data_IF_591183245140
#
_entry.id   IF_591183245140
#
_cell.length_a   1.000
_cell.length_b   1.000
_cell.length_c   1.000
_cell.angle_alpha   90.00
_cell.angle_beta   90.00
_cell.angle_gamma   90.00
#
_symmetry.space_group_name_H-M   'P 1'
#
loop_
_entity.id
_entity.type
_entity.pdbx_description
1 polymer ?
#
# COMPACT_ATOMS: atom_id res chain seq x y z
N UNK A 1 83.51 -31.01 26.13
CA UNK A 1 82.73 -32.22 25.89
C UNK A 1 81.15 -31.87 25.92
N UNK A 2 79.95 -32.48 24.99
CA UNK A 2 78.71 -32.30 25.04
C UNK A 2 78.44 -31.12 24.75
N UNK A 3 77.30 -30.66 23.78
CA UNK A 3 76.36 -31.41 23.10
C UNK A 3 75.66 -30.46 21.87
N UNK A 4 75.90 -31.08 20.99
CA UNK A 4 75.54 -30.64 19.55
C UNK A 4 74.05 -31.30 19.25
N UNK A 5 72.75 -30.41 19.23
CA UNK A 5 71.83 -30.34 18.24
C UNK A 5 70.36 -30.25 18.53
N UNK A 6 69.67 -30.21 17.81
CA UNK A 6 68.08 -29.84 17.48
C UNK A 6 67.81 -28.26 17.27
N UNK A 7 66.98 -27.72 16.38
CA UNK A 7 66.45 -27.98 15.19
C UNK A 7 64.87 -27.84 15.42
N UNK A 8 64.38 -26.39 14.97
CA UNK A 8 62.88 -26.35 14.68
C UNK A 8 62.75 -24.89 14.61
N UNK A 9 62.53 -24.24 13.92
CA UNK A 9 61.86 -24.52 12.24
C UNK A 9 60.09 -23.69 12.64
N UNK A 10 60.35 -22.43 11.96
CA UNK A 10 59.16 -21.96 11.09
C UNK A 10 59.62 -20.44 11.42
N UNK A 11 59.89 -19.91 10.00
CA UNK A 11 58.92 -19.81 8.84
C UNK A 11 57.87 -19.74 8.55
N UNK A 12 57.58 -18.30 7.95
CA UNK A 12 56.39 -18.26 6.68
C UNK A 12 56.28 -16.99 6.95
N UNK A 13 57.60 -15.96 5.42
CA UNK A 13 57.09 -14.55 4.86
C UNK A 13 55.42 -14.81 4.23
N UNK A 14 55.07 -13.31 4.42
CA UNK A 14 53.72 -13.62 3.38
C UNK A 14 52.82 -11.97 3.42
N UNK A 15 53.90 -11.36 2.57
CA UNK A 15 53.27 -10.50 1.99
C UNK A 15 52.67 -11.13 0.34
N UNK A 16 51.18 -10.95 0.32
CA UNK A 16 50.75 -11.44 -0.95
C UNK A 16 49.25 -10.51 -0.95
N UNK A 17 48.96 -9.55 -1.48
CA UNK A 17 48.31 -9.43 -2.52
C UNK A 17 46.83 -9.31 -2.02
N UNK A 18 46.33 -7.81 -2.66
CA UNK A 18 45.01 -7.71 -3.28
C UNK A 18 43.29 -7.38 -2.64
N UNK A 19 43.20 -6.24 -2.83
CA UNK A 19 42.19 -5.97 -3.36
C UNK A 19 41.33 -6.48 -3.98
N UNK A 20 40.14 -7.46 -3.19
CA UNK A 20 39.32 -8.24 -4.02
C UNK A 20 37.52 -7.25 -3.33
N UNK A 21 37.53 -6.21 -4.50
CA UNK A 21 35.82 -6.37 -5.40
C UNK A 21 34.66 -7.24 -4.29
N UNK A 22 34.35 -6.34 -3.47
CA UNK A 22 32.72 -6.44 -3.17
C UNK A 22 31.81 -5.42 -4.16
N UNK A 23 32.14 -5.42 -5.07
CA UNK A 23 31.40 -4.85 -6.37
C UNK A 23 30.08 -6.04 -6.10
N UNK A 24 29.31 -5.45 -5.11
CA UNK A 24 27.83 -6.48 -5.32
C UNK A 24 27.00 -5.32 -5.69
N UNK A 25 26.36 -5.43 -7.09
CA UNK A 25 25.44 -4.67 -7.65
C UNK A 25 24.04 -5.07 -7.23
N UNK A 26 24.16 -4.69 -5.71
CA UNK A 26 23.02 -4.69 -4.88
C UNK A 26 22.13 -3.79 -5.33
N UNK A 27 21.01 -4.59 -6.34
CA UNK A 27 19.77 -3.60 -7.08
C UNK A 27 19.24 -3.05 -5.47
N UNK A 28 19.17 -1.69 -5.44
CA UNK A 28 18.39 -0.97 -4.63
C UNK A 28 17.14 -1.72 -3.73
N UNK A 29 17.20 -1.72 -2.54
CA UNK A 29 15.61 -2.55 -2.12
C UNK A 29 14.78 -1.67 -2.74
N UNK A 30 13.88 -2.34 -2.79
CA UNK A 30 12.39 -2.05 -2.93
C UNK A 30 11.53 -0.93 -2.18
N UNK A 31 11.27 0.38 -2.65
CA UNK A 31 10.78 0.97 -1.83
C UNK A 31 9.25 0.43 -1.04
N UNK A 32 9.26 0.71 -0.11
CA UNK A 32 7.82 0.45 0.97
C UNK A 32 6.69 0.85 0.11
N UNK A 33 6.67 1.92 -0.65
CA UNK A 33 5.55 2.40 -1.50
C UNK A 33 5.11 1.36 -2.53
N UNK A 34 6.66 0.94 -3.23
CA UNK A 34 6.44 0.11 -4.54
C UNK A 34 5.86 -1.26 -3.88
N UNK A 35 6.54 -2.22 -2.61
CA UNK A 35 5.81 -2.96 -1.87
C UNK A 35 4.42 -3.03 -1.71
N UNK A 36 3.60 -1.91 -1.05
CA UNK A 36 2.61 -1.81 -1.06
C UNK A 36 1.65 -1.82 -2.40
N UNK A 37 2.42 -0.89 -3.10
CA UNK A 37 1.52 -0.94 -4.55
C UNK A 37 1.22 -2.06 -5.26
N UNK A 38 2.29 -3.22 -4.95
CA UNK A 38 2.25 -4.42 -5.57
C UNK A 38 0.53 -4.76 -5.38
N UNK A 39 0.97 -4.73 -3.89
CA UNK A 39 -0.44 -5.49 -3.02
C UNK A 39 -1.71 -4.81 -3.54
N UNK A 40 -1.91 -3.50 -3.27
CA UNK A 40 -2.84 -2.84 -3.91
C UNK A 40 -3.22 -2.94 -5.62
N UNK A 41 -2.54 -2.89 -6.11
CA UNK A 41 -2.85 -3.01 -7.74
C UNK A 41 -3.59 -4.27 -8.06
N UNK A 42 -4.84 -4.38 -7.90
CA UNK A 42 -5.75 -5.47 -8.00
C UNK A 42 -6.92 -4.74 -8.26
N UNK A 43 -8.04 -5.91 -8.75
CA UNK A 43 -9.28 -5.85 -8.88
C UNK A 43 -9.89 -6.15 -7.49
N UNK A 44 -10.43 -5.45 -6.01
CA UNK A 44 -11.06 -5.47 -5.02
C UNK A 44 -12.38 -5.62 -5.00
N UNK A 45 -13.38 -6.93 -4.38
CA UNK A 45 -14.37 -7.08 -4.90
C UNK A 45 -15.16 -7.01 -3.16
N UNK A 46 -16.48 -5.84 -3.14
CA UNK A 46 -16.93 -5.80 -1.95
C UNK A 46 -17.14 -7.25 -0.78
N UNK A 47 -17.13 -7.37 0.20
CA UNK A 47 -17.10 -8.33 0.96
C UNK A 47 -18.16 -7.80 1.97
N UNK A 48 -17.97 -6.75 2.48
CA UNK A 48 -18.83 -6.25 3.11
C UNK A 48 -18.49 -4.66 3.40
N UNK A 49 -19.39 -4.22 4.08
CA UNK A 49 -19.57 -2.69 4.17
C UNK A 49 -20.54 -2.08 5.54
N UNK A 50 -19.43 -1.60 6.55
CA UNK A 50 -20.44 -0.73 7.43
C UNK A 50 -20.40 0.70 7.15
N UNK A 51 -21.06 1.23 7.73
CA UNK A 51 -21.41 3.09 7.89
C UNK A 51 -22.01 3.11 9.55
N UNK A 52 -20.93 4.09 10.32
CA UNK A 52 -21.26 4.34 11.71
C UNK A 52 -21.34 2.61 12.67
N UNK A 53 -20.39 1.85 12.07
CA UNK A 53 -20.34 0.70 12.77
C UNK A 53 -21.67 -0.12 12.14
N UNK A 54 -22.45 0.19 11.75
CA UNK A 54 -23.88 -0.94 11.57
C UNK A 54 -23.54 -1.46 9.71
N UNK A 55 -23.64 -2.38 9.54
CA UNK A 55 -23.75 -2.94 8.61
C UNK A 55 -24.65 -2.13 7.28
N UNK A 56 -24.03 -1.79 6.25
CA UNK A 56 -24.71 -1.70 5.31
C UNK A 56 -25.53 -2.99 4.43
N UNK A 57 -26.87 -3.08 4.76
CA UNK A 57 -27.31 -4.58 4.10
C UNK A 57 -28.38 -3.13 3.31
N UNK A 58 -27.66 -3.27 1.99
CA UNK A 58 -28.38 -2.97 0.61
C UNK A 58 -28.05 -3.30 -0.43
N UNK A 59 -28.71 -3.85 -1.38
CA UNK A 59 -28.53 -4.78 -2.92
C UNK A 59 -27.17 -4.16 -3.49
N UNK A 60 -27.52 -2.53 -3.18
CA UNK A 60 -26.86 -1.69 -3.85
C UNK A 60 -25.18 -1.47 -4.35
N UNK A 61 -24.46 -2.37 -3.13
CA UNK A 61 -23.02 -2.67 -2.81
C UNK A 61 -22.59 -4.16 -3.10
N UNK A 62 -23.59 -4.83 -4.04
CA UNK A 62 -23.90 -6.46 -4.35
C UNK A 62 -22.63 -6.85 -5.39
N UNK A 63 -22.63 -5.54 -6.41
CA UNK A 63 -21.37 -5.41 -7.37
C UNK A 63 -20.33 -4.68 -7.43
N UNK A 64 -20.24 -4.11 -6.20
CA UNK A 64 -19.11 -3.09 -5.89
C UNK A 64 -17.46 -3.53 -5.71
N UNK A 65 -16.80 -3.28 -6.92
CA UNK A 65 -15.21 -3.41 -7.10
C UNK A 65 -14.94 -2.00 -6.97
N UNK A 66 -13.36 -1.97 -6.52
CA UNK A 66 -12.25 -1.04 -6.60
C UNK A 66 -11.38 -1.51 -6.97
N UNK A 67 -11.22 -1.15 -8.93
CA UNK A 67 -9.65 -1.30 -9.26
C UNK A 67 -8.76 -0.26 -8.84
N UNK A 68 -7.22 -0.25 -8.46
CA UNK A 68 -6.60 0.54 -7.90
C UNK A 68 -5.52 -0.22 -8.84
N UNK A 69 -4.32 0.90 -9.57
CA UNK A 69 -3.88 0.52 -10.29
C UNK A 69 -2.29 1.71 -10.12
N UNK A 70 -1.37 1.00 -10.64
CA UNK A 70 -0.09 2.09 -10.74
C UNK A 70 1.14 1.76 -11.04
N UNK A 71 2.41 2.20 -11.16
CA UNK A 71 2.90 2.39 -11.92
C UNK A 71 4.44 2.55 -10.78
N UNK A 72 5.51 1.83 -10.53
CA UNK A 72 6.17 1.94 -9.40
C UNK A 72 7.10 3.10 -9.40
N UNK A 73 7.48 3.58 -8.33
CA UNK A 73 8.02 4.91 -8.84
C UNK A 73 7.57 6.07 -8.88
N UNK A 74 6.29 6.00 -9.54
CA UNK A 74 5.09 7.08 -9.30
C UNK A 74 4.68 7.67 -7.70
N UNK A 75 4.23 8.84 -7.55
CA UNK A 75 3.54 9.27 -6.44
C UNK A 75 2.09 9.78 -6.24
N UNK A 76 1.26 9.13 -7.94
CA UNK A 76 0.16 9.69 -7.93
C UNK A 76 -0.19 8.38 -8.33
N UNK A 77 -1.42 7.80 -8.32
CA UNK A 77 -2.04 6.76 -8.93
C UNK A 77 -3.76 6.70 -9.30
N UNK A 78 -4.07 5.90 -10.14
CA UNK A 78 -5.44 5.62 -10.40
C UNK A 78 -6.28 5.09 -9.72
N UNK A 79 -7.17 5.09 -9.16
CA UNK A 79 -8.29 4.26 -9.14
C UNK A 79 -10.05 4.18 -9.79
N UNK A 80 -10.45 3.34 -9.95
CA UNK A 80 -11.84 2.97 -10.43
C UNK A 80 -13.11 2.15 -9.70
N UNK A 81 -13.89 2.72 -9.96
CA UNK A 81 -15.25 1.87 -9.30
C UNK A 81 -16.16 1.71 -10.21
N UNK A 82 -16.72 0.22 -9.82
CA UNK A 82 -18.05 -0.43 -10.93
C UNK A 82 -18.88 -0.82 -9.66
N UNK A 83 -20.20 -0.69 -9.86
CA UNK A 83 -21.17 -1.62 -9.15
C UNK A 83 -21.27 -0.89 -7.42
N UNK A 84 -21.16 -0.01 -7.76
CA UNK A 84 -21.48 0.88 -6.79
C UNK A 84 -22.80 1.70 -6.36
N UNK A 85 -23.29 2.14 -5.78
CA UNK A 85 -24.22 3.10 -5.84
C UNK A 85 -24.62 4.65 -6.38
N UNK A 86 -25.34 4.78 -7.27
CA UNK A 86 -24.88 6.11 -8.59
C UNK A 86 -25.33 7.11 -7.46
N UNK A 87 -25.97 7.07 -6.56
CA UNK A 87 -26.56 8.24 -5.72
C UNK A 87 -25.81 8.31 -4.10
N UNK A 88 -26.19 7.00 -3.36
CA UNK A 88 -25.68 7.08 -2.09
C UNK A 88 -24.10 6.51 -2.11
N UNK A 89 -23.12 6.95 -2.43
CA UNK A 89 -22.08 6.27 -2.14
C UNK A 89 -20.71 7.27 -1.82
N UNK A 90 -20.04 7.41 -0.85
CA UNK A 90 -18.56 7.79 -0.91
C UNK A 90 -17.53 7.59 -1.93
N UNK A 91 -17.95 6.69 -2.44
CA UNK A 91 -16.78 6.54 -3.52
C UNK A 91 -17.48 7.44 -4.90
N UNK A 92 -16.45 7.79 -5.52
CA UNK A 92 -16.59 8.50 -7.06
C UNK A 92 -16.39 7.36 -8.47
N UNK A 93 -16.34 7.26 -9.41
CA UNK A 93 -16.65 6.75 -10.05
C UNK A 93 -14.97 6.32 -10.90
N UNK A 94 -14.34 7.29 -10.64
CA UNK A 94 -12.68 7.08 -10.48
C UNK A 94 -12.38 8.58 -10.15
N UNK A 95 -10.70 7.98 -9.71
CA UNK A 95 -10.25 9.94 -9.25
C UNK A 95 -8.45 8.98 -9.32
N UNK A 96 -7.68 9.99 -8.35
CA UNK A 96 -6.29 10.19 -8.32
C UNK A 96 -6.51 9.36 -6.72
N UNK A 97 -5.04 8.43 -6.25
CA UNK A 97 -4.88 8.52 -4.80
C UNK A 97 -2.99 8.59 -4.85
N UNK A 98 -2.58 8.29 -3.47
CA UNK A 98 -1.22 8.92 -3.08
C UNK A 98 -0.69 8.25 -1.96
N UNK A 99 0.53 7.28 -1.44
CA UNK A 99 0.39 7.28 -0.27
C UNK A 99 0.68 8.63 0.85
N UNK A 100 0.54 8.52 1.91
CA UNK A 100 0.84 9.73 2.96
C UNK A 100 2.49 9.29 2.93
N UNK A 101 3.31 9.92 3.06
CA UNK A 101 4.26 10.03 3.02
C UNK A 101 4.84 9.64 4.62
N UNK A 102 5.89 8.76 4.71
CA UNK A 102 6.40 8.39 5.72
C UNK A 102 5.53 7.22 6.36
N UNK A 103 4.25 7.16 6.02
CA UNK A 103 3.04 6.17 6.59
C UNK A 103 2.74 5.47 5.39
N UNK A 104 3.58 4.56 4.39
CA UNK A 104 2.55 4.42 3.30
C UNK A 104 2.04 2.94 3.69
N UNK A 105 2.13 2.19 5.05
CA UNK A 105 2.21 1.16 4.90
C UNK A 105 0.80 0.95 5.48
N UNK A 106 -0.27 2.36 6.09
CA UNK A 106 -1.02 2.20 6.59
C UNK A 106 -1.97 3.64 5.80
N UNK A 107 -1.77 4.33 5.34
CA UNK A 107 -2.65 5.88 5.22
C UNK A 107 -2.03 5.68 3.63
N UNK A 108 -3.26 6.45 2.60
CA UNK A 108 -3.73 6.82 1.32
C UNK A 108 -4.14 7.91 1.54
N UNK A 109 -4.21 8.75 0.59
CA UNK A 109 -4.90 9.99 -0.04
C UNK A 109 -5.26 9.92 -1.12
N UNK A 110 -7.07 9.94 -0.88
CA UNK A 110 -7.98 9.77 -2.27
C UNK A 110 -8.05 11.38 -2.84
N UNK A 111 -8.11 11.46 -4.29
CA UNK A 111 -7.72 12.77 -4.36
C UNK A 111 -7.33 13.92 -4.08
N UNK A 112 -5.86 13.74 -4.35
CA UNK A 112 -5.02 14.42 -2.87
C UNK A 112 -4.95 16.34 -3.85
N UNK A 113 -5.11 16.18 -4.97
CA UNK A 113 -4.85 17.35 -5.71
C UNK A 113 -6.13 18.22 -6.09
N UNK A 114 -7.24 17.67 -5.42
CA UNK A 114 -8.69 18.48 -5.30
C UNK A 114 -9.20 18.77 -4.04
N UNK A 115 -8.80 19.67 -3.19
CA UNK A 115 -9.06 20.32 -2.03
C UNK A 115 -10.40 19.83 -1.36
N UNK A 116 -11.40 20.16 -2.61
CA UNK A 116 -13.36 19.56 -1.97
C UNK A 116 -13.34 18.20 -2.16
N UNK A 117 -12.62 17.04 -2.32
CA UNK A 117 -12.60 15.76 -2.56
C UNK A 117 -11.69 15.05 -2.05
N UNK A 118 -10.72 15.61 -1.56
CA UNK A 118 -9.57 15.07 -0.56
C UNK A 118 -10.00 14.38 0.72
N UNK A 119 -9.25 13.02 0.57
CA UNK A 119 -9.97 12.03 1.53
C UNK A 119 -8.81 11.40 2.35
N UNK A 120 -8.56 12.09 3.21
CA UNK A 120 -7.32 10.76 3.88
C UNK A 120 -7.79 9.40 4.23
N UNK A 121 -7.64 8.17 4.17
CA UNK A 121 -8.23 6.76 4.63
C UNK A 121 -6.95 5.58 4.67
N UNK A 122 -7.57 5.00 5.92
CA UNK A 122 -6.46 4.32 6.40
C UNK A 122 -6.69 3.00 5.93
N UNK A 123 -5.83 2.28 5.47
CA UNK A 123 -5.91 0.54 5.06
C UNK A 123 -5.09 -0.08 5.40
N UNK A 124 -5.59 -1.85 5.47
CA UNK A 124 -4.63 -2.58 5.60
C UNK A 124 -4.67 -3.88 4.47
N UNK A 125 -3.89 -4.15 3.98
CA UNK A 125 -3.75 -5.23 2.66
C UNK A 125 -2.82 -6.54 3.27
N UNK A 126 -3.68 -7.99 2.08
CA UNK A 126 -2.69 -8.59 2.09
C UNK A 126 -2.49 -9.00 0.58
N UNK A 127 -2.53 -10.27 0.55
CA UNK A 127 -2.56 -10.60 -0.76
C UNK A 127 -3.43 -11.75 -1.58
N UNK A 128 -4.92 -10.99 -0.18
CA UNK A 128 -6.10 -11.56 -0.43
C UNK A 128 -7.31 -10.42 0.31
N UNK A 129 -7.15 -10.01 0.97
CA UNK A 129 -7.93 -8.97 1.42
C UNK A 129 -7.64 -7.67 1.55
N UNK A 130 -8.24 -6.87 1.55
CA UNK A 130 -8.39 -4.77 1.80
C UNK A 130 -9.43 -4.70 2.24
N UNK A 131 -8.96 -3.99 3.44
CA UNK A 131 -9.92 -3.16 4.37
C UNK A 131 -9.56 -1.51 4.39
N UNK A 132 -10.67 -1.00 3.69
CA UNK A 132 -10.30 0.84 3.94
C UNK A 132 -10.79 1.55 4.56
N UNK A 133 -10.95 2.14 5.61
CA UNK A 133 -11.63 2.92 6.33
C UNK A 133 -11.05 4.40 6.07
N UNK A 134 -12.23 4.88 6.55
CA UNK A 134 -12.00 6.86 6.53
C UNK A 134 -13.26 7.74 7.35
N UNK A 135 -13.45 8.52 7.31
CA UNK A 135 -14.68 10.03 7.91
C UNK A 135 -14.97 10.65 6.39
N UNK A 136 -16.44 10.08 6.26
CA UNK A 136 -16.75 11.04 5.41
C UNK A 136 -17.82 12.22 5.06
N UNK A 137 -16.96 13.29 5.09
CA UNK A 137 -17.69 14.76 5.48
C UNK A 137 -18.66 15.37 4.72
N UNK A 138 -18.24 14.61 3.05
CA UNK A 138 -18.54 15.06 1.85
C UNK A 138 -20.09 15.36 1.59
N UNK A 139 -20.65 15.93 0.70
CA UNK A 139 -21.96 15.90 -0.41
C UNK A 139 -21.78 14.88 -0.89
N UNK A 140 -23.09 13.66 -0.29
CA UNK A 140 -23.04 12.36 -1.46
C UNK A 140 -23.65 13.17 -2.64
N UNK A 141 -23.53 12.25 -4.04
CA UNK A 141 -23.66 12.97 -5.66
C UNK A 141 -25.40 12.84 -5.51
N UNK A 142 -26.25 14.08 -5.97
CA UNK A 142 -26.31 15.05 -5.11
C UNK A 142 -27.67 14.97 -4.14
N UNK A 143 -27.92 15.10 -2.92
CA UNK A 143 -28.90 15.80 -2.56
C UNK A 143 -29.47 14.97 -0.58
N UNK A 144 -28.48 13.99 -0.66
CA UNK A 144 -29.12 13.35 0.46
C UNK A 144 -27.46 13.36 1.24
N UNK A 145 -26.62 14.06 1.81
CA UNK A 145 -26.09 14.16 2.29
C UNK A 145 -25.58 13.45 3.66
N UNK A 146 -26.30 13.45 4.88
CA UNK A 146 -26.38 12.90 5.71
C UNK A 146 -26.81 11.43 5.99
N UNK A 147 -26.97 10.76 4.77
CA UNK A 147 -27.45 9.41 4.25
C UNK A 147 -25.74 8.58 4.42
N UNK A 148 -25.03 9.68 3.70
CA UNK A 148 -23.21 9.50 3.25
C UNK A 148 -22.43 9.96 4.10
N UNK A 149 -22.49 10.74 4.99
CA UNK A 149 -21.33 11.23 5.94
C UNK A 149 -21.43 10.18 7.03
N UNK A 150 -20.07 10.28 7.63
CA UNK A 150 -19.88 9.58 8.84
C UNK A 150 -19.24 8.38 8.68
N UNK A 151 -18.56 7.77 9.64
CA UNK A 151 -17.15 6.82 9.16
C UNK A 151 -17.97 5.52 9.03
N UNK A 152 -16.96 4.85 7.28
CA UNK A 152 -17.21 3.52 6.89
C UNK A 152 -16.07 3.02 6.55
N UNK A 153 -17.00 1.42 6.45
CA UNK A 153 -15.35 0.96 6.69
C UNK A 153 -15.56 0.07 5.12
N UNK A 154 -14.76 -0.27 4.34
CA UNK A 154 -14.91 -1.03 3.41
C UNK A 154 -13.75 -2.56 3.35
N UNK A 155 -14.87 -3.73 3.19
CA UNK A 155 -13.88 -5.01 3.48
C UNK A 155 -13.72 -5.38 1.57
N UNK A 156 -13.01 -5.98 1.28
CA UNK A 156 -12.89 -6.43 -0.16
C UNK A 156 -12.29 -7.86 0.16
N UNK A 157 -12.70 -8.71 -1.18
CA UNK A 157 -11.37 -9.49 -1.23
C UNK A 157 -11.25 -9.78 -2.69
N UNK A 158 -10.66 -10.71 -3.41
CA UNK A 158 -10.48 -11.14 -4.69
C UNK A 158 -11.33 -11.98 -4.89
#
# INVERSE_FOLDING_TARGET
MKSLKFVLLLLSVGVLFSLTNCGGDSKPAESVADQQLTKLSKTWKLTSVTQQGAAVTTPSYSAFQLVMSGTKGATSFGYTTTGRPSTLSPWKASGTWAFVKDQETTLITRDPDNASDKLDMTYVVSESALEISFNFTGQGYPGRTDQVTGNWVFKFGL
#
